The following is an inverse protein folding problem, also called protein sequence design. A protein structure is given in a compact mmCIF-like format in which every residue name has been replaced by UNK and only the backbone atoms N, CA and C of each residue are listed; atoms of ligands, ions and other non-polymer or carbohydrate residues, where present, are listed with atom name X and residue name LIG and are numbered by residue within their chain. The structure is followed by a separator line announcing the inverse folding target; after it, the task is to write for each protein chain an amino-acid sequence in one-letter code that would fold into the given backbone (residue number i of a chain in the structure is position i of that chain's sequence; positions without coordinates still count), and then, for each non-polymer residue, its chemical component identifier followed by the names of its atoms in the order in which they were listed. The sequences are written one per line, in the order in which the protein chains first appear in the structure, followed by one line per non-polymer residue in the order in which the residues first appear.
data_IF_929447308926
#
_entry.id   IF_929447308926
#
_cell.length_a   1.000
_cell.length_b   1.000
_cell.length_c   1.000
_cell.angle_alpha   90.00
_cell.angle_beta   90.00
_cell.angle_gamma   90.00
#
_symmetry.space_group_name_H-M   'P 1'
#
loop_
_entity.id
_entity.type
_entity.pdbx_description
1 polymer ?
#
# COMPACT_ATOMS: atom_id res chain seq x y z
N UNK A 1 -10.33 17.08 -8.88
CA UNK A 1 -11.73 15.98 -8.85
C UNK A 1 -10.89 14.56 -9.88
N UNK A 2 -10.13 14.64 -11.01
CA UNK A 2 -9.63 13.61 -11.28
C UNK A 2 -8.52 13.02 -10.11
N UNK A 3 -7.47 13.50 -9.85
CA UNK A 3 -6.67 13.05 -9.34
C UNK A 3 -7.32 12.57 -7.50
N UNK A 4 -8.74 13.31 -6.95
CA UNK A 4 -9.31 12.45 -5.98
C UNK A 4 -10.09 10.99 -6.85
N UNK A 5 -10.67 10.62 -7.56
CA UNK A 5 -11.08 9.39 -8.11
C UNK A 5 -9.85 8.51 -8.68
N UNK A 6 -8.56 9.32 -9.00
CA UNK A 6 -7.53 8.45 -9.54
C UNK A 6 -7.00 7.39 -7.81
N UNK A 7 -6.68 8.29 -6.81
CA UNK A 7 -6.59 8.06 -5.64
C UNK A 7 -7.01 7.35 -4.90
N UNK A 8 -8.62 7.49 -5.38
CA UNK A 8 -9.36 6.35 -4.55
C UNK A 8 -9.30 4.93 -5.54
N UNK A 9 -9.35 5.10 -6.84
CA UNK A 9 -9.10 4.04 -7.17
C UNK A 9 -7.67 3.10 -7.00
N UNK A 10 -6.49 4.18 -6.75
CA UNK A 10 -5.73 3.26 -6.18
C UNK A 10 -5.91 2.41 -5.00
N UNK A 11 -6.50 3.24 -3.66
CA UNK A 11 -7.08 2.97 -3.00
C UNK A 11 -7.84 1.76 -2.81
N UNK A 12 -8.55 1.35 -3.62
CA UNK A 12 -9.55 0.31 -4.10
C UNK A 12 -8.82 -0.74 -4.30
N UNK A 13 -7.74 -0.65 -5.64
CA UNK A 13 -6.82 -1.59 -5.71
C UNK A 13 -5.82 -2.31 -4.83
N UNK A 14 -5.13 -1.53 -3.96
CA UNK A 14 -4.69 -1.89 -2.67
C UNK A 14 -5.30 -2.65 -1.60
N UNK A 15 -6.51 -2.18 -1.50
CA UNK A 15 -7.50 -2.72 -0.55
C UNK A 15 -7.92 -4.19 -0.75
N UNK A 16 -8.28 -4.32 -2.14
CA UNK A 16 -8.58 -5.93 -2.87
C UNK A 16 -7.61 -6.48 -2.86
N UNK A 17 -5.95 -5.97 -3.56
CA UNK A 17 -4.71 -6.59 -3.24
C UNK A 17 -4.58 -7.44 -1.55
N UNK A 18 -4.96 -6.15 -0.57
CA UNK A 18 -4.65 -6.43 0.83
C UNK A 18 -5.65 -7.45 1.52
N UNK A 19 -6.81 -7.42 0.79
CA UNK A 19 -7.83 -8.20 0.71
C UNK A 19 -7.60 -10.01 0.62
N UNK A 20 -7.21 -9.89 -0.58
CA UNK A 20 -7.11 -10.87 -1.59
C UNK A 20 -5.65 -12.19 -1.05
N UNK A 21 -4.52 -10.96 -0.64
CA UNK A 21 -3.15 -11.59 -0.87
C UNK A 21 -2.79 -12.50 0.84
N UNK A 22 -3.72 -11.89 1.99
CA UNK A 22 -3.71 -12.84 3.16
C UNK A 22 -4.81 -14.18 2.88
N UNK A 23 -5.79 -14.47 1.95
CA UNK A 23 -6.63 -14.99 2.21
C UNK A 23 -5.83 -16.68 1.50
N UNK A 24 -5.25 -16.08 0.16
CA UNK A 24 -4.08 -16.94 -0.87
C UNK A 24 -3.06 -17.62 0.64
N UNK A 25 -2.66 -16.70 0.97
CA UNK A 25 -1.56 -16.90 2.36
C UNK A 25 -1.87 -17.80 3.02
N UNK A 26 -3.04 -18.06 3.52
CA UNK A 26 -4.02 -19.24 4.28
C UNK A 26 -3.95 -20.80 3.64
N UNK A 27 -3.88 -20.76 2.12
CA UNK A 27 -3.53 -21.74 1.43
C UNK A 27 -2.13 -22.03 0.74
N UNK A 28 -1.12 -21.13 0.84
CA UNK A 28 0.02 -20.87 0.27
C UNK A 28 0.89 -20.30 1.47
N UNK A 29 2.13 -20.39 1.20
CA UNK A 29 3.26 -19.80 1.59
C UNK A 29 3.35 -18.15 1.84
N UNK A 30 3.34 -17.79 2.77
CA UNK A 30 3.96 -15.82 2.67
C UNK A 30 4.56 -15.76 1.60
N UNK A 31 5.78 -16.37 1.51
CA UNK A 31 6.67 -16.40 0.99
C UNK A 31 6.01 -16.40 -0.67
N UNK A 32 5.38 -17.79 -1.17
CA UNK A 32 5.38 -18.20 -2.67
C UNK A 32 4.15 -17.01 -2.68
N UNK A 33 3.39 -16.50 -1.97
CA UNK A 33 2.34 -15.63 -2.30
C UNK A 33 3.15 -13.57 -2.61
N UNK A 34 4.11 -13.68 -1.82
CA UNK A 34 4.47 -12.51 -2.03
C UNK A 34 6.05 -12.51 -3.36
N UNK A 35 6.58 -13.02 -2.94
CA UNK A 35 7.02 -13.31 -4.44
C UNK A 35 7.20 -13.35 -5.95
N UNK A 36 5.48 -14.60 -5.94
CA UNK A 36 5.18 -15.16 -7.15
C UNK A 36 4.15 -13.41 -7.57
N UNK A 37 3.78 -13.04 -6.43
CA UNK A 37 2.70 -11.73 -7.08
C UNK A 37 3.65 -10.21 -7.08
N UNK A 38 4.97 -10.37 -6.70
CA UNK A 38 5.67 -9.50 -6.79
C UNK A 38 6.58 -9.67 -8.26
N UNK A 39 6.67 -10.87 -8.68
CA UNK A 39 7.51 -11.15 -9.62
C UNK A 39 6.32 -10.94 -10.79
N UNK A 40 4.92 -11.26 -10.86
CA UNK A 40 4.06 -11.04 -11.86
C UNK A 40 4.08 -9.21 -12.12
N UNK A 41 3.88 -8.57 -11.14
CA UNK A 41 4.25 -7.25 -10.99
C UNK A 41 5.44 -6.56 -11.72
N UNK A 42 6.50 -6.63 -11.49
CA UNK A 42 7.85 -7.19 -12.23
C UNK A 42 7.81 -7.29 -13.78
N UNK A 43 7.08 -8.05 -14.28
CA UNK A 43 6.71 -8.74 -15.42
C UNK A 43 5.99 -7.38 -15.90
N UNK A 44 4.55 -7.32 -15.53
CA UNK A 44 3.56 -6.38 -15.70
C UNK A 44 4.19 -4.56 -15.99
N UNK A 45 5.42 -4.34 -15.21
CA UNK A 45 5.69 -3.00 -15.61
C UNK A 45 6.59 -3.29 -16.82
N UNK A 46 7.51 -4.35 -16.77
CA UNK A 46 8.74 -4.65 -18.05
C UNK A 46 7.80 -4.43 -19.60
N UNK A 47 6.65 -4.97 -19.05
CA UNK A 47 5.63 -5.28 -20.85
C UNK A 47 5.31 -3.93 -20.48
N UNK A 48 4.95 -3.11 -19.85
CA UNK A 48 4.31 -1.52 -19.41
C UNK A 48 5.90 -0.97 -20.45
N UNK A 49 7.05 -0.54 -20.06
CA UNK A 49 8.05 -0.11 -20.69
C UNK A 49 8.14 -0.29 -22.05
N UNK A 50 8.14 -1.40 -22.18
CA UNK A 50 8.22 -2.25 -23.40
C UNK A 50 7.44 -1.61 -24.57
N UNK A 51 6.33 -1.72 -24.10
CA UNK A 51 5.02 -1.09 -24.86
C UNK A 51 4.45 0.76 -25.31
N UNK A 52 5.05 1.47 -23.62
CA UNK A 52 5.70 2.73 -23.82
C UNK A 52 6.73 3.52 -24.78
N UNK A 53 7.75 2.74 -24.55
CA UNK A 53 8.72 2.96 -25.41
C UNK A 53 9.54 4.43 -24.82
N UNK A 54 9.33 5.07 -23.53
CA UNK A 54 10.11 5.66 -23.34
C UNK A 54 11.54 5.43 -23.01
N UNK A 55 12.29 6.98 -23.27
CA UNK A 55 13.72 6.42 -22.48
C UNK A 55 13.95 6.04 -21.25
N UNK A 56 15.08 5.39 -20.62
CA UNK A 56 15.69 5.13 -19.23
C UNK A 56 15.75 6.34 -18.68
N UNK A 57 15.23 6.44 -16.94
CA UNK A 57 15.66 7.36 -16.44
C UNK A 57 16.92 8.19 -16.00
N UNK A 58 16.68 9.61 -16.55
CA UNK A 58 17.98 9.95 -15.25
C UNK A 58 18.56 9.28 -14.33
N UNK A 59 19.85 8.98 -13.78
CA UNK A 59 20.96 8.46 -12.88
C UNK A 59 19.83 8.78 -11.33
N UNK A 60 19.62 9.80 -11.37
CA UNK A 60 19.20 10.83 -10.26
C UNK A 60 17.93 9.80 -10.24
N UNK A 61 16.81 10.32 -10.76
CA UNK A 61 15.17 9.60 -10.38
C UNK A 61 15.29 8.52 -9.99
N UNK A 62 16.18 7.18 -11.19
CA UNK A 62 16.79 6.07 -11.19
C UNK A 62 17.03 5.65 -9.92
N UNK A 63 17.88 6.40 -8.88
CA UNK A 63 17.82 6.02 -7.54
C UNK A 63 16.81 6.68 -6.50
N UNK A 64 15.85 7.47 -6.89
CA UNK A 64 14.77 7.91 -5.90
C UNK A 64 13.99 6.63 -6.27
N UNK A 65 13.47 5.99 -7.44
CA UNK A 65 12.88 4.81 -8.36
C UNK A 65 13.26 3.43 -7.43
N UNK A 66 14.67 3.31 -7.03
CA UNK A 66 15.30 2.43 -6.40
C UNK A 66 14.68 2.25 -4.89
N UNK A 67 14.85 3.67 -4.26
CA UNK A 67 14.82 3.89 -2.74
C UNK A 67 13.14 3.80 -2.58
N UNK A 68 12.45 4.05 -3.54
CA UNK A 68 11.18 4.01 -3.74
C UNK A 68 10.25 2.64 -3.38
N UNK A 69 11.47 1.47 -4.29
CA UNK A 69 11.11 0.00 -4.44
C UNK A 69 11.94 -0.35 -2.73
N UNK A 70 12.59 0.17 -2.83
CA UNK A 70 13.16 -0.54 -0.90
C UNK A 70 12.53 -0.02 0.30
N UNK A 71 12.04 0.64 -0.14
CA UNK A 71 10.79 1.91 1.11
C UNK A 71 9.26 0.75 0.65
N UNK A 72 9.66 0.02 -0.23
CA UNK A 72 7.88 -0.92 -0.48
C UNK A 72 8.02 -1.84 -0.05
N UNK A 73 9.51 -2.22 -0.01
CA UNK A 73 9.88 -3.88 0.40
C UNK A 73 9.69 -3.78 2.22
N UNK A 74 10.48 -2.33 2.24
CA UNK A 74 10.58 -2.64 3.72
C UNK A 74 8.89 -2.41 4.42
N UNK A 75 8.34 -1.83 3.56
CA UNK A 75 6.44 -1.72 4.18
C UNK A 75 5.93 -2.83 3.76
N UNK A 76 6.08 -4.30 3.35
CA UNK A 76 5.66 -5.18 3.53
C UNK A 76 6.30 -6.32 4.24
N UNK A 77 7.19 -6.04 3.91
CA UNK A 77 8.22 -7.03 4.70
C UNK A 77 7.82 -6.63 6.37
N UNK A 78 7.93 -5.51 6.81
CA UNK A 78 7.07 -5.04 8.08
C UNK A 78 5.65 -4.97 8.81
N UNK A 79 5.09 -4.92 7.35
CA UNK A 79 3.55 -5.05 7.94
C UNK A 79 2.99 -6.98 7.86
N UNK A 80 4.09 -7.39 7.18
CA UNK A 80 3.55 -8.86 7.56
C UNK A 80 4.45 -9.67 8.52
N UNK A 81 5.62 -9.44 9.25
CA UNK A 81 5.66 -9.36 10.23
C UNK A 81 5.35 -8.70 11.79
N UNK A 82 4.75 -7.40 11.49
CA UNK A 82 3.82 -7.30 12.37
C UNK A 82 2.53 -8.26 12.45
N UNK A 83 1.81 -8.40 11.36
CA UNK A 83 0.74 -9.52 11.43
C UNK A 83 0.72 -10.45 11.94
N UNK A 84 2.28 -11.02 11.74
CA UNK A 84 2.61 -12.08 12.66
C UNK A 84 2.59 -12.65 14.04
N UNK A 85 3.28 -11.38 14.42
CA UNK A 85 3.32 -11.26 15.61
C UNK A 85 2.44 -10.43 16.47
N UNK A 86 1.54 -10.02 16.24
CA UNK A 86 0.29 -9.05 16.62
C UNK A 86 -0.67 -9.25 15.98
N UNK A 87 -1.40 -8.54 16.62
CA UNK A 87 -3.17 -8.14 16.10
C UNK A 87 -3.30 -7.58 14.80
N UNK A 88 -3.79 -7.71 14.02
CA UNK A 88 -3.70 -7.01 11.92
C UNK A 88 -4.19 -5.63 12.58
N UNK A 89 -5.32 -6.04 13.50
CA UNK A 89 -6.43 -4.37 14.11
C UNK A 89 -5.54 -3.52 14.38
N UNK A 90 -3.89 -3.78 15.13
CA UNK A 90 -2.99 -3.06 15.82
C UNK A 90 -1.95 -2.28 14.18
N UNK A 91 -1.54 -3.32 13.51
CA UNK A 91 -0.94 -3.49 12.99
C UNK A 91 -1.46 -2.66 10.89
N UNK A 92 -2.38 -2.88 11.21
CA UNK A 92 -3.11 -1.99 9.98
C UNK A 92 -2.88 -0.71 9.85
N UNK A 93 -3.83 -0.27 11.41
CA UNK A 93 -3.54 1.25 11.82
C UNK A 93 -2.80 2.08 11.80
N UNK A 94 -1.24 1.36 12.08
CA UNK A 94 -0.30 1.66 12.55
C UNK A 94 0.38 2.00 11.07
N UNK A 95 0.25 0.83 10.27
CA UNK A 95 0.70 1.31 8.73
C UNK A 95 -0.26 2.35 7.89
N UNK A 96 -1.31 2.63 8.16
CA UNK A 96 -1.88 3.57 7.06
C UNK A 96 -1.76 5.11 7.40
N UNK A 97 -0.72 5.31 8.99
CA UNK A 97 -0.01 6.15 9.04
C UNK A 97 1.25 6.61 8.30
N UNK A 98 1.69 5.47 7.31
CA UNK A 98 2.64 6.04 6.54
C UNK A 98 1.82 7.15 5.67
N UNK A 99 0.96 7.70 5.30
CA UNK A 99 0.56 8.69 4.81
C UNK A 99 0.90 9.89 5.25
N UNK A 100 0.95 9.93 6.55
CA UNK A 100 2.15 11.24 7.00
C UNK A 100 3.14 11.78 6.52
N UNK A 101 3.98 10.53 5.77
CA UNK A 101 5.44 10.76 5.50
C UNK A 101 5.22 11.66 3.91
N UNK A 102 4.54 11.62 3.20
CA UNK A 102 4.70 12.22 1.83
C UNK A 102 3.00 13.85 1.94
N UNK A 103 2.15 13.79 3.39
CA UNK A 103 1.65 15.07 3.64
C UNK A 103 2.79 15.88 4.44
N UNK A 104 3.99 15.65 4.92
CA UNK A 104 4.84 16.36 5.57
C UNK A 104 6.18 16.76 4.56
N UNK A 105 5.83 15.80 3.78
CA UNK A 105 7.00 16.35 2.61
C UNK A 105 6.04 17.27 1.49
N UNK A 106 4.63 17.43 1.31
CA UNK A 106 4.13 18.11 0.66
C UNK A 106 3.96 19.17 0.92
N UNK A 107 3.56 19.63 2.39
CA UNK A 107 4.10 20.73 3.06
C UNK A 107 5.16 21.55 3.31
N UNK A 108 6.34 20.95 3.31
CA UNK A 108 7.43 21.20 3.17
C UNK A 108 8.08 21.42 1.87
N UNK A 109 7.62 21.01 0.80
CA UNK A 109 7.60 21.24 -0.62
C UNK A 109 6.63 22.23 -1.06
N UNK A 110 6.03 23.55 -0.34
CA UNK A 110 5.44 24.28 -0.33
C UNK A 110 3.78 24.29 -0.55
N UNK A 111 3.27 23.04 -0.55
CA UNK A 111 1.92 22.14 -0.72
C UNK A 111 1.27 23.35 0.40
N UNK A 112 0.18 24.40 0.23
CA UNK A 112 -0.80 25.23 0.88
C UNK A 112 -1.71 24.27 0.86
N UNK A 113 -2.66 23.60 2.26
CA UNK A 113 -3.73 23.38 2.71
C UNK A 113 -4.50 24.08 3.21
N UNK A 114 -6.07 24.31 2.25
CA UNK A 114 -7.08 24.60 3.14
C UNK A 114 -7.16 24.46 4.39
N UNK A 115 -7.95 25.55 4.81
CA UNK A 115 -8.34 24.76 6.37
C UNK A 115 -9.26 23.19 6.40
N UNK A 116 -10.29 23.84 5.00
CA UNK A 116 -11.17 22.18 4.91
C UNK A 116 -10.55 20.92 4.54
N UNK A 117 -9.57 21.27 3.83
CA UNK A 117 -8.55 20.09 3.25
C UNK A 117 -7.84 19.31 4.47
N UNK A 118 -7.56 19.92 5.45
CA UNK A 118 -6.81 20.05 7.01
C UNK A 118 -7.85 19.44 7.57
N UNK A 119 -8.60 19.71 7.91
CA UNK A 119 -9.75 18.72 8.74
C UNK A 119 -9.66 17.44 7.86
N UNK A 120 -9.91 17.62 6.59
CA UNK A 120 -10.83 16.27 5.73
C UNK A 120 -9.15 14.99 5.58
N UNK A 121 -8.44 16.15 5.45
CA UNK A 121 -6.99 14.54 5.86
C UNK A 121 -7.00 14.19 7.67
N UNK A 122 -7.56 15.00 8.24
CA UNK A 122 -7.09 14.44 9.65
C UNK A 122 -8.56 13.57 9.92
N UNK A 123 -9.80 13.49 9.26
CA UNK A 123 -10.99 12.33 9.16
C UNK A 123 -10.56 11.20 8.42
N UNK A 124 -10.09 11.65 7.59
CA UNK A 124 -9.43 10.64 6.28
C UNK A 124 -8.58 9.40 7.05
N UNK A 125 -7.54 10.01 7.34
CA UNK A 125 -6.53 9.35 8.05
C UNK A 125 -6.96 8.80 9.44
N UNK A 126 -8.14 9.72 10.59
CA UNK A 126 -8.04 9.13 12.08
C UNK A 126 -9.40 7.90 11.28
N UNK A 127 -10.14 8.24 10.65
CA UNK A 127 -11.21 7.29 10.34
C UNK A 127 -10.66 5.93 9.35
N UNK A 128 -9.56 5.88 8.60
CA UNK A 128 -9.32 4.71 8.07
C UNK A 128 -8.36 3.96 9.20
N UNK A 129 -7.42 4.65 9.79
CA UNK A 129 -7.01 3.92 11.46
C UNK A 129 -7.86 3.36 12.04
N UNK A 130 -9.23 3.90 12.10
CA UNK A 130 -10.38 3.58 13.09
C UNK A 130 -11.36 1.83 12.20
N UNK A 131 -11.18 2.74 11.14
CA UNK A 131 -11.81 1.50 10.18
C UNK A 131 -10.92 -0.01 10.03
N UNK A 132 -10.08 0.17 10.45
CA UNK A 132 -8.95 -0.95 10.49
C UNK A 132 -8.53 -1.60 11.52
N UNK A 133 -9.63 -1.04 12.47
CA UNK A 133 -9.62 -1.92 14.05
C UNK A 133 -10.44 -3.00 13.90
N UNK A 134 -9.68 -4.45 13.89
CA UNK A 134 -10.66 -5.64 13.80
C UNK A 134 -10.63 -6.00 15.31
N UNK A 135 -12.35 -6.26 15.70
CA UNK A 135 -12.42 -6.66 16.92
C UNK A 135 -11.55 -7.86 17.34
N UNK A 136 -10.87 -8.45 18.58
CA UNK A 136 -10.41 -9.66 18.12
C UNK A 136 -11.10 -10.68 18.71
N UNK A 137 -11.63 -11.58 17.36
CA UNK A 137 -12.26 -12.63 17.95
C UNK A 137 -11.45 -13.74 19.14
N UNK A 138 -12.20 -13.79 20.03
CA UNK A 138 -11.45 -14.80 21.44
C UNK A 138 -10.29 -14.84 21.06
N UNK A 139 -9.94 -14.79 22.41
CA UNK A 139 -8.39 -15.44 22.96
C UNK A 139 -7.20 -16.03 22.05
N UNK A 140 -6.90 -15.07 20.82
CA UNK A 140 -5.05 -15.76 20.38
C UNK A 140 -4.50 -14.83 20.87
N UNK A 141 -3.26 -15.76 21.61
CA UNK A 141 -2.72 -15.69 22.21
C UNK A 141 -1.18 -15.37 21.61
N UNK A 142 -0.81 -13.86 20.68
CA UNK A 142 -0.02 -13.39 20.12
C UNK A 142 1.10 -13.02 20.90
N UNK A 143 2.35 -13.57 20.03
CA UNK A 143 3.42 -14.39 20.11
C UNK A 143 4.34 -12.94 20.82
N UNK A 144 4.28 -11.58 20.11
CA UNK A 144 4.90 -10.26 20.60
C UNK A 144 4.25 -9.06 20.31
N UNK A 145 2.90 -8.60 20.89
CA UNK A 145 2.16 -7.77 20.52
C UNK A 145 3.52 -6.27 20.63
N UNK A 146 4.55 -6.13 21.12
CA UNK A 146 5.38 -5.17 21.27
C UNK A 146 6.20 -4.86 20.01
N UNK A 147 6.97 -6.34 19.97
CA UNK A 147 7.12 -6.09 18.49
C UNK A 147 6.61 -5.76 17.21
N UNK A 148 5.26 -6.34 17.15
CA UNK A 148 3.87 -6.14 15.98
C UNK A 148 3.90 -4.59 15.85
N UNK A 149 4.26 -4.02 17.10
CA UNK A 149 3.86 -2.34 16.97
C UNK A 149 4.68 -1.92 16.23
N UNK A 150 6.45 -2.39 16.79
CA UNK A 150 7.65 -1.94 16.11
C UNK A 150 7.89 -2.08 14.81
N UNK A 151 7.82 -3.21 14.53
CA UNK A 151 7.19 -3.86 12.77
C UNK A 151 6.28 -2.76 12.38
N UNK A 152 5.20 -2.65 12.75
CA UNK A 152 4.19 -1.81 12.11
C UNK A 152 4.58 -0.22 11.81
N UNK A 153 5.42 0.20 13.07
CA UNK A 153 5.68 1.90 12.66
C UNK A 153 6.57 1.46 11.55
N UNK A 154 7.72 0.35 11.63
CA UNK A 154 8.86 0.44 10.36
C UNK A 154 8.46 0.04 9.06
N UNK A 155 6.93 -0.52 9.12
CA UNK A 155 6.15 -0.44 8.18
C UNK A 155 5.32 0.98 7.56
N UNK A 156 4.67 2.07 8.45
CA UNK A 156 4.46 3.12 8.36
C UNK A 156 5.44 3.79 7.79
N UNK A 157 6.95 4.19 7.86
CA UNK A 157 7.63 4.86 7.55
C UNK A 157 7.90 4.20 5.92
N UNK A 158 7.90 3.40 5.81
CA UNK A 158 8.91 2.47 4.77
C UNK A 158 7.90 2.40 3.56
N UNK A 159 6.44 2.71 3.76
CA UNK A 159 5.41 2.78 2.81
C UNK A 159 5.39 4.21 2.69
N UNK A 160 5.40 4.97 3.73
CA UNK A 160 5.73 6.73 3.59
C UNK A 160 6.99 7.25 2.41
N UNK A 161 7.99 6.48 2.30
CA UNK A 161 9.16 6.50 1.77
C UNK A 161 8.61 6.26 0.48
N UNK A 162 8.12 5.12 -0.29
CA UNK A 162 7.56 4.79 -1.20
C UNK A 162 6.68 5.20 -1.71
N UNK A 163 5.42 5.71 -1.02
CA UNK A 163 4.50 7.20 -1.52
C UNK A 163 5.36 8.42 -1.79
N UNK A 164 6.22 8.51 -0.94
CA UNK A 164 6.70 10.34 -1.40
C UNK A 164 7.74 9.85 -2.64
N UNK A 165 8.73 8.76 -2.36
CA UNK A 165 9.64 9.13 -3.47
C UNK A 165 9.39 8.66 -5.05
N UNK A 166 7.78 7.51 -4.90
CA UNK A 166 8.09 7.45 -6.66
C UNK A 166 7.04 8.39 -7.24
N UNK A 167 6.64 9.39 -6.70
CA UNK A 167 5.96 9.81 -7.73
C UNK A 167 7.01 10.74 -8.38
N UNK A 168 8.15 11.47 -7.29
CA UNK A 168 8.93 12.14 -8.15
C UNK A 168 10.14 11.73 -9.05
N UNK A 169 10.20 10.01 -8.52
CA UNK A 169 10.60 9.44 -9.83
C UNK A 169 10.50 9.33 -10.82
N UNK A 170 8.98 9.46 -11.37
CA UNK A 170 7.92 9.45 -12.32
C UNK A 170 8.14 10.28 -12.97
N UNK A 171 8.63 11.60 -13.00
CA UNK A 171 8.46 12.92 -13.48
C UNK A 171 9.36 12.76 -15.06
N UNK A 172 10.89 11.96 -15.07
CA UNK A 172 10.94 11.76 -16.23
C UNK A 172 10.75 10.48 -17.31
N UNK A 173 9.64 9.54 -16.21
CA UNK A 173 9.29 8.50 -17.00
C UNK A 173 8.56 7.84 -16.18
N UNK A 174 7.10 7.28 -15.86
CA UNK A 174 6.65 6.44 -15.15
C UNK A 174 6.80 5.22 -15.55
N UNK A 175 6.81 4.25 -16.59
CA UNK A 175 7.23 3.07 -16.74
C UNK A 175 8.49 2.49 -15.93
N UNK A 176 9.09 3.52 -16.29
CA UNK A 176 11.12 2.46 -15.81
C UNK A 176 10.60 3.32 -14.17
N UNK A 177 10.11 3.88 -13.93
CA UNK A 177 9.93 4.53 -12.17
C UNK A 177 9.38 3.57 -11.83
N UNK A 178 8.22 2.78 -12.29
CA UNK A 178 7.71 1.79 -11.66
C UNK A 178 8.66 0.57 -11.68
N UNK A 179 9.42 0.20 -12.75
CA UNK A 179 9.99 -0.75 -13.13
C UNK A 179 10.80 -0.97 -12.27
N UNK A 180 11.90 0.32 -12.51
CA UNK A 180 13.33 0.59 -11.01
C UNK A 180 12.64 0.35 -9.77
N UNK A 181 11.56 0.66 -9.40
CA UNK A 181 10.70 0.47 -7.68
C UNK A 181 10.71 -1.13 -7.82
N UNK A 182 10.36 -2.05 -8.77
CA UNK A 182 9.75 -3.17 -8.69
C UNK A 182 11.18 -4.26 -8.36
N UNK A 183 12.53 -3.39 -9.57
CA UNK A 183 13.26 -4.33 -9.41
C UNK A 183 14.14 -4.59 -8.45
N UNK A 184 14.19 -3.34 -7.63
CA UNK A 184 14.64 -2.90 -6.27
C UNK A 184 13.79 -3.66 -5.10
N UNK A 185 12.23 -3.63 -5.25
CA UNK A 185 11.62 -4.34 -4.26
C UNK A 185 11.75 -5.96 -4.30
N UNK A 186 12.00 -6.46 -5.25
CA UNK A 186 11.95 -8.17 -6.19
C UNK A 186 13.17 -8.51 -4.80
N UNK A 187 14.12 -7.72 -6.10
CA UNK A 187 15.78 -8.19 -4.69
C UNK A 187 16.04 -8.24 -3.90
N UNK A 188 14.89 -6.90 -2.91
CA UNK A 188 14.94 -7.13 -1.28
C UNK A 188 14.46 -7.90 -0.93
N UNK A 189 13.01 -8.63 -1.70
CA UNK A 189 12.31 -9.46 -1.01
C UNK A 189 13.01 -11.29 -1.44
N UNK A 190 13.94 -11.08 -2.35
CA UNK A 190 14.48 -12.15 -2.48
C UNK A 190 15.41 -12.71 -1.97
N UNK A 191 16.63 -11.49 -1.81
CA UNK A 191 17.24 -11.47 -0.18
C UNK A 191 16.75 -12.05 0.88
N UNK A 192 15.86 -11.03 1.65
CA UNK A 192 14.81 -11.78 2.68
C UNK A 192 14.58 -12.97 2.97
N UNK A 193 13.82 -13.46 1.76
CA UNK A 193 13.73 -14.93 1.41
C UNK A 193 14.70 -15.91 1.49
N UNK A 194 15.74 -15.39 0.96
CA UNK A 194 16.78 -16.58 0.78
C UNK A 194 16.64 -17.79 0.56
N UNK A 195 17.10 -18.59 1.89
CA UNK A 195 17.26 -20.07 2.01
C UNK A 195 15.86 -20.63 1.74
N UNK A 196 14.42 -19.58 2.17
CA UNK A 196 13.35 -20.29 2.37
C UNK A 196 12.26 -20.27 1.09
N UNK A 197 13.03 -19.77 -0.40
CA UNK A 197 13.03 -19.78 -1.68
C UNK A 197 12.55 -21.37 -2.11
N UNK A 198 13.47 -22.31 -1.58
CA UNK A 198 13.23 -23.85 -1.54
C UNK A 198 11.41 -24.34 -1.48
N UNK A 199 10.28 -23.33 -0.84
CA UNK A 199 9.30 -23.77 -0.41
C UNK A 199 8.63 -23.01 -1.47
N UNK A 200 8.98 -22.19 -2.39
CA UNK A 200 8.66 -22.30 -4.00
C UNK A 200 8.72 -22.98 -4.76
N UNK A 201 7.21 -24.34 -4.80
CA UNK A 201 6.81 -24.88 -5.75
C UNK A 201 5.78 -24.37 -6.40
N UNK A 202 5.83 -23.96 -7.92
CA UNK A 202 4.79 -23.11 -8.71
C UNK A 202 3.71 -24.47 -9.20
N UNK A 203 2.79 -24.82 -8.00
CA UNK A 203 1.76 -25.78 -8.12
C UNK A 203 1.02 -25.41 -9.46
N UNK A 204 0.04 -25.64 -9.83
CA UNK A 204 -1.12 -25.39 -10.91
C UNK A 204 -1.98 -24.22 -11.03
N UNK A 205 -1.90 -23.70 -9.49
CA UNK A 205 -2.41 -22.43 -9.58
C UNK A 205 -1.79 -21.55 -9.38
N UNK A 206 -0.48 -21.12 -9.39
CA UNK A 206 0.40 -20.18 -9.63
C UNK A 206 0.04 -18.93 -10.04
N UNK A 207 -0.96 -19.28 -11.01
CA UNK A 207 -1.74 -17.58 -11.72
C UNK A 207 -2.33 -17.00 -10.70
N UNK A 208 -2.78 -17.50 -9.71
CA UNK A 208 -4.07 -16.84 -9.12
C UNK A 208 -3.22 -16.07 -8.00
N UNK A 209 -1.94 -16.71 -7.98
CA UNK A 209 -0.96 -16.02 -6.95
C UNK A 209 -0.48 -14.47 -7.28
N UNK A 210 -0.16 -14.19 -8.83
CA UNK A 210 -0.07 -13.25 -9.44
C UNK A 210 -0.78 -11.82 -9.09
N UNK A 211 -2.78 -12.16 -8.73
CA UNK A 211 -3.46 -11.21 -9.07
C UNK A 211 -3.06 -9.79 -8.10
N UNK A 212 -2.62 -10.54 -6.55
CA UNK A 212 -2.28 -9.49 -5.74
C UNK A 212 -1.31 -8.15 -5.94
N UNK A 213 -0.31 -9.05 -7.12
CA UNK A 213 0.88 -8.09 -7.80
C UNK A 213 0.38 -7.27 -8.42
N UNK A 214 -0.59 -7.58 -9.53
CA UNK A 214 -1.16 -7.20 -10.96
C UNK A 214 -1.54 -6.25 -10.18
N UNK A 215 -2.95 -6.32 -9.03
CA UNK A 215 -3.25 -5.24 -8.41
C UNK A 215 -3.07 -4.30 -7.64
N UNK A 216 -1.67 -4.58 -7.04
CA UNK A 216 -0.21 -3.74 -6.61
C UNK A 216 -0.10 -2.68 -7.91
N UNK A 217 0.00 -2.89 -8.95
CA UNK A 217 0.80 -2.05 -9.87
C UNK A 217 -0.06 -1.60 -10.50
N UNK A 218 -1.54 -2.09 -10.84
CA UNK A 218 -2.44 -0.94 -11.00
C UNK A 218 -3.03 0.20 -10.26
N UNK A 219 -2.96 0.20 -8.90
CA UNK A 219 -2.89 0.79 -7.60
C UNK A 219 -1.87 1.61 -7.76
N UNK A 220 -0.44 1.48 -8.10
CA UNK A 220 0.72 2.45 -8.09
C UNK A 220 0.51 3.49 -8.97
N UNK A 221 0.49 2.72 -10.20
CA UNK A 221 -0.12 3.37 -11.65
C UNK A 221 -0.97 4.20 -11.67
N UNK A 222 -2.12 4.12 -11.15
CA UNK A 222 -3.06 5.33 -10.62
C UNK A 222 -2.60 6.14 -9.50
N UNK A 223 -1.87 5.55 -8.71
CA UNK A 223 -1.27 6.94 -7.56
C UNK A 223 -0.31 7.76 -8.37
N UNK A 224 0.54 7.06 -9.18
CA UNK A 224 1.50 8.53 -9.76
C UNK A 224 0.66 9.25 -10.81
N UNK A 225 -0.25 8.38 -11.45
CA UNK A 225 -1.19 9.68 -12.34
C UNK A 225 -1.64 10.48 -11.40
N UNK A 226 -2.67 10.08 -10.24
CA UNK A 226 -2.88 11.04 -9.27
C UNK A 226 -2.25 12.34 -8.89
N UNK A 227 -0.81 11.76 -8.28
CA UNK A 227 -0.07 12.74 -8.52
C UNK A 227 0.81 13.68 -8.77
N UNK A 228 0.39 13.33 -10.56
CA UNK A 228 0.69 14.50 -11.08
C UNK A 228 -0.29 15.58 -11.74
N UNK A 229 -1.58 15.19 -11.24
CA UNK A 229 -3.18 15.90 -10.99
C UNK A 229 -3.64 16.34 -9.94
N UNK A 230 -2.88 16.26 -8.33
CA UNK A 230 -2.88 16.83 -7.59
C UNK A 230 -2.15 17.17 -6.38
N UNK A 231 -2.08 17.82 -5.03
CA UNK A 231 -1.25 17.51 -4.26
C UNK A 231 -1.10 16.25 -3.69
N UNK A 232 0.10 16.58 -3.54
CA UNK A 232 0.65 14.51 -3.04
C UNK A 232 0.17 14.62 -1.48
N UNK A 233 -0.08 15.21 -0.92
CA UNK A 233 -0.22 14.62 0.45
C UNK A 233 -2.03 14.74 0.79
N UNK A 234 -2.62 15.23 -0.36
CA UNK A 234 -3.97 14.96 -0.56
C UNK A 234 -4.25 13.39 -1.23
N UNK A 235 -2.91 13.07 -1.94
CA UNK A 235 -3.13 12.03 -3.83
C UNK A 235 -3.11 10.75 -2.53
N UNK A 236 -1.93 11.12 -1.20
CA UNK A 236 -1.28 10.06 -0.61
C UNK A 236 -2.45 9.39 0.78
N UNK A 237 -2.80 10.50 1.35
CA UNK A 237 -3.84 9.99 2.12
C UNK A 237 -4.99 9.14 1.75
N UNK A 238 -5.55 10.06 0.49
CA UNK A 238 -7.02 9.23 -0.09
C UNK A 238 -6.23 7.78 -0.78
N UNK A 239 -5.18 7.84 -1.09
CA UNK A 239 -4.35 5.90 -1.91
C UNK A 239 -4.31 5.46 -0.85
N UNK A 240 -4.07 6.25 0.78
CA UNK A 240 -3.39 5.10 2.16
C UNK A 240 -5.11 4.68 2.66
N UNK A 241 -6.02 5.05 1.81
CA UNK A 241 -6.99 4.78 2.38
C UNK A 241 -8.06 3.29 2.02
N UNK A 242 -7.07 2.51 1.31
CA UNK A 242 -7.14 1.23 1.22
C UNK A 242 -7.49 0.21 2.32
N UNK A 243 -7.38 0.26 4.04
CA UNK A 243 -8.05 -0.49 4.84
C UNK A 243 -10.12 -0.07 4.77
N UNK A 244 -10.25 1.03 4.11
CA UNK A 244 -12.01 0.66 4.23
C UNK A 244 -12.05 -0.17 3.26
N UNK A 245 -11.29 -0.41 2.12
CA UNK A 245 -12.28 -1.08 1.15
C UNK A 245 -11.82 -2.49 1.52
N UNK A 246 -11.11 -2.82 2.06
CA UNK A 246 -10.41 -4.06 2.77
C UNK A 246 -11.38 -4.83 3.30
N UNK A 247 -11.85 -3.55 4.31
CA UNK A 247 -13.01 -3.98 5.45
C UNK A 247 -14.60 -3.58 4.89
N UNK A 248 -14.53 -3.14 3.95
CA UNK A 248 -15.65 -3.52 3.57
C UNK A 248 -15.90 -4.91 2.15
N UNK A 249 -14.79 -5.63 1.69
CA UNK A 249 -15.01 -6.39 0.80
C UNK A 249 -14.78 -7.77 1.93
N UNK A 250 -14.35 -7.81 3.07
CA UNK A 250 -14.70 -8.26 4.35
C UNK A 250 -16.22 -8.32 4.73
N UNK A 251 -16.62 -7.41 5.13
CA UNK A 251 -18.41 -7.60 5.69
C UNK A 251 -19.03 -8.15 4.20
N UNK A 252 -19.06 -7.68 3.01
CA UNK A 252 -19.51 -8.05 1.88
C UNK A 252 -19.60 -9.84 1.55
N UNK A 253 -18.25 -10.11 1.29
CA UNK A 253 -17.74 -11.33 0.77
C UNK A 253 -17.47 -11.90 1.88
N UNK A 254 -17.48 -11.96 3.35
CA UNK A 254 -16.84 -12.96 4.72
C UNK A 254 -18.51 -12.84 5.45
N UNK A 255 -19.25 -11.95 5.11
CA UNK A 255 -20.78 -11.58 6.02
C UNK A 255 -20.24 -11.07 6.93
N UNK A 256 -18.71 -10.82 7.85
CA UNK A 256 -18.30 -10.42 8.59
C UNK A 256 -19.19 -8.89 9.14
N UNK A 257 -19.72 -8.62 10.58
CA UNK A 257 -20.60 -7.58 10.96
C UNK A 257 -19.31 -6.51 11.38
N UNK A 258 -19.80 -5.37 10.34
CA UNK A 258 -18.60 -4.21 11.42
C UNK A 258 -18.70 -4.07 12.29
N UNK A 259 -17.98 -3.77 13.57
CA UNK A 259 -17.84 -3.05 14.92
C UNK A 259 -18.47 -1.39 14.48
N UNK A 260 -18.77 -1.56 15.58
CA UNK A 260 -19.49 0.28 16.05
C UNK A 260 -18.43 1.04 15.28
N UNK A 261 -16.97 0.59 16.07
CA UNK A 261 -15.39 1.14 15.63
C UNK A 261 -15.75 1.32 14.16
N UNK A 262 -14.98 0.64 13.28
CA UNK A 262 -15.36 0.63 11.95
C UNK A 262 -16.19 1.00 11.31
N UNK A 263 -17.37 0.95 11.85
CA UNK A 263 -18.57 1.96 10.79
C UNK A 263 -18.42 2.93 10.87
N UNK A 264 -17.83 3.81 12.61
CA UNK A 264 -17.43 5.23 12.81
C UNK A 264 -16.44 5.60 11.87
N UNK A 265 -15.06 4.39 11.85
CA UNK A 265 -13.93 4.83 11.15
C UNK A 265 -14.18 4.80 9.27
N UNK A 266 -15.30 4.16 8.65
CA UNK A 266 -15.60 4.14 7.79
C UNK A 266 -15.84 5.29 7.51
N UNK A 267 -17.58 5.91 7.76
CA UNK A 267 -18.32 6.92 7.96
C UNK A 267 -17.54 8.54 8.32
N UNK A 268 -16.40 8.11 8.90
CA UNK A 268 -15.26 9.85 9.53
C UNK A 268 -14.69 9.52 8.00
N UNK A 269 -13.93 8.69 7.40
CA UNK A 269 -12.97 8.42 6.30
C UNK A 269 -13.73 9.10 5.36
N UNK A 270 -15.13 8.72 4.98
CA UNK A 270 -15.93 9.22 3.90
C UNK A 270 -15.89 10.42 3.60
N UNK A 271 -16.19 11.10 5.02
CA UNK A 271 -16.82 13.09 5.42
C UNK A 271 -15.28 13.16 5.06
N UNK A 272 -14.12 12.62 5.24
CA UNK A 272 -13.13 12.92 5.37
C UNK A 272 -12.63 13.80 3.90
N UNK A 273 -12.76 12.50 2.91
CA UNK A 273 -12.95 12.76 1.89
C UNK A 273 -14.00 13.93 0.69
N UNK A 274 -15.19 13.53 1.41
CA UNK A 274 -16.15 15.41 1.05
C UNK A 274 -15.14 16.11 1.12
N UNK A 275 -14.80 16.65 2.65
CA UNK A 275 -14.30 17.72 2.79
C UNK A 275 -13.16 18.07 2.24
N UNK A 276 -12.41 17.04 1.72
CA UNK A 276 -11.21 17.49 0.57
C UNK A 276 -11.80 17.58 -0.82
N UNK A 277 -12.82 17.16 -1.32
CA UNK A 277 -13.45 17.67 -2.54
C UNK A 277 -13.83 18.32 -2.37
N UNK A 278 -14.33 19.46 -1.50
CA UNK A 278 -15.26 20.77 -1.79
C UNK A 278 -14.13 21.83 -1.47
#
# INVERSE_FOLDING_TARGET
MLAIALALGSSACYGVSNFVGPQLAKRHTIVAVLVTSQIAAMIACLIYVVADGEAPLSAHNTVIALLAGVGNAGGLIGFYKAAELGPLSVAAPIGALGAIVPVLWGLFDGEALRTTEAFGLLLAIGGGALAARVTPAEEVVYADPRKSVLWASLSAVSFGVFLTALPQASDDGRAWSLLDARIALVTVLLFWAGVRLRALRPGRESWVLAIPGLLLVAGTLLYTVAADHGQLSIVSVLGSLFPVFTVGLAAILLAERLSREQAIGVTAALAGIVLIAV
#
